data_IF_861229901851
#
_entry.id   IF_861229901851
#
_cell.length_a   1.000
_cell.length_b   1.000
_cell.length_c   1.000
_cell.angle_alpha   90.00
_cell.angle_beta   90.00
_cell.angle_gamma   90.00
#
_symmetry.space_group_name_H-M   'P 1'
#
loop_
_entity.id
_entity.type
_entity.pdbx_description
1 polymer ?
#
# COMPACT_ATOMS: atom_id res chain seq x y z
N UNK A 1 -3.47 -1.61 11.55
CA UNK A 1 -3.64 -0.89 9.65
C UNK A 1 -2.60 0.20 9.73
N UNK A 2 -2.56 0.12 8.64
CA UNK A 2 -0.97 1.11 7.68
C UNK A 2 -1.36 1.88 6.68
N UNK A 3 -1.25 2.68 6.68
CA UNK A 3 -1.20 3.99 5.58
C UNK A 3 0.27 4.89 5.29
N UNK A 4 0.72 5.34 4.12
CA UNK A 4 2.09 6.03 4.13
C UNK A 4 1.43 7.25 3.06
N UNK A 5 1.86 8.11 3.70
CA UNK A 5 2.14 9.97 3.06
C UNK A 5 3.90 9.54 2.50
N UNK A 6 3.72 9.55 1.33
CA UNK A 6 5.22 8.99 0.91
C UNK A 6 5.78 10.37 -0.45
N UNK A 7 4.99 11.44 -0.48
CA UNK A 7 5.28 12.70 -1.16
C UNK A 7 6.57 13.48 -0.32
N UNK A 8 6.43 13.57 0.80
CA UNK A 8 6.95 14.23 1.77
C UNK A 8 6.21 15.74 2.17
N UNK A 9 5.59 15.58 2.06
CA UNK A 9 4.09 16.01 3.04
C UNK A 9 4.50 16.04 4.42
N UNK A 10 3.79 16.69 5.48
CA UNK A 10 3.83 16.69 6.94
C UNK A 10 2.71 16.83 7.28
N UNK A 11 1.80 16.54 6.41
CA UNK A 11 -0.21 16.82 6.60
C UNK A 11 -0.97 15.97 5.69
N UNK A 12 -1.86 15.90 5.88
CA UNK A 12 -3.07 15.22 5.57
C UNK A 12 -4.16 16.05 4.04
N UNK A 13 -4.24 16.10 3.13
CA UNK A 13 -5.62 16.47 2.43
C UNK A 13 -6.35 16.06 3.16
N UNK A 14 -7.97 16.62 3.06
CA UNK A 14 -9.36 16.31 3.35
C UNK A 14 -9.84 15.05 2.69
N UNK A 15 -9.21 14.77 1.61
CA UNK A 15 -9.88 13.17 1.13
C UNK A 15 -8.94 12.20 1.63
N UNK A 16 -7.47 11.97 2.43
CA UNK A 16 -6.91 11.26 3.26
C UNK A 16 -7.23 11.10 4.42
N UNK A 17 -7.61 11.82 5.03
CA UNK A 17 -8.02 12.34 6.68
C UNK A 17 -9.52 11.52 5.95
N UNK A 18 -10.58 11.53 5.16
CA UNK A 18 -11.61 10.39 4.98
C UNK A 18 -10.77 9.04 5.02
N UNK A 19 -9.86 8.84 4.10
CA UNK A 19 -9.00 7.51 3.99
C UNK A 19 -9.02 6.84 5.84
N UNK A 20 -8.72 7.50 6.58
CA UNK A 20 -8.23 7.09 7.83
C UNK A 20 -9.80 7.06 8.65
N UNK A 21 -10.65 8.58 7.99
CA UNK A 21 -11.57 7.91 9.44
C UNK A 21 -12.30 6.85 9.31
N UNK A 22 -12.56 6.86 7.67
CA UNK A 22 -13.82 5.02 7.18
C UNK A 22 -13.24 4.29 7.77
N UNK A 23 -11.46 4.30 7.52
CA UNK A 23 -10.60 2.88 8.44
C UNK A 23 -10.95 2.40 10.30
N UNK A 24 -10.73 4.07 10.59
CA UNK A 24 -11.36 4.32 11.84
C UNK A 24 -12.62 3.54 12.77
N UNK A 25 -13.66 3.96 11.68
CA UNK A 25 -14.77 3.72 12.38
C UNK A 25 -15.33 2.77 11.77
N UNK A 26 -14.98 1.98 10.61
CA UNK A 26 -14.94 0.46 9.97
C UNK A 26 -14.39 -0.77 10.44
N UNK A 27 -13.59 -0.35 11.11
CA UNK A 27 -12.51 -1.30 11.78
C UNK A 27 -12.04 -1.59 13.21
N UNK A 28 -12.46 -2.45 13.64
CA UNK A 28 -11.35 -2.84 14.99
C UNK A 28 -9.83 -2.80 15.25
N UNK A 29 -9.25 -2.48 14.30
CA UNK A 29 -7.82 -2.00 13.92
C UNK A 29 -7.46 -0.54 14.30
N UNK A 30 -6.53 -0.91 14.82
CA UNK A 30 -5.76 0.35 15.33
C UNK A 30 -5.15 0.81 13.78
N UNK A 31 -5.30 2.43 13.29
CA UNK A 31 -4.98 2.80 12.37
C UNK A 31 -3.75 3.77 12.97
N UNK A 32 -2.73 3.10 11.71
CA UNK A 32 -1.12 4.30 11.59
C UNK A 32 -1.38 4.59 10.50
N UNK A 33 -1.01 5.99 10.84
CA UNK A 33 -0.68 6.87 9.26
C UNK A 33 1.08 7.24 9.74
N UNK A 34 1.92 7.03 8.56
CA UNK A 34 3.46 7.09 8.62
C UNK A 34 3.38 8.39 7.10
N UNK A 35 4.30 9.18 7.95
CA UNK A 35 4.78 10.17 7.16
C UNK A 35 5.89 10.22 6.91
N UNK A 36 6.79 10.59 5.06
CA UNK A 36 7.82 9.89 5.12
C UNK A 36 8.03 11.46 4.83
N UNK A 37 8.02 11.96 6.20
CA UNK A 37 8.99 13.34 6.60
C UNK A 37 9.95 13.40 7.68
N UNK A 38 10.25 14.56 8.38
CA UNK A 38 11.04 14.34 9.74
C UNK A 38 9.85 14.98 10.69
N UNK A 39 8.77 15.42 10.67
CA UNK A 39 7.58 16.25 11.22
C UNK A 39 6.10 15.43 10.99
N UNK A 40 5.15 16.26 11.67
CA UNK A 40 3.63 16.02 11.49
C UNK A 40 3.11 17.06 11.41
N UNK A 41 2.60 17.86 10.68
CA UNK A 41 2.20 19.26 10.59
C UNK A 41 0.76 19.21 11.62
N UNK A 42 1.07 19.16 12.71
CA UNK A 42 -0.54 19.22 13.65
C UNK A 42 -1.34 20.49 13.71
N UNK A 43 -1.16 21.53 12.88
CA UNK A 43 -1.50 22.82 12.86
C UNK A 43 -2.51 22.52 11.71
N UNK A 44 -2.42 21.97 10.22
CA UNK A 44 -2.80 21.33 9.64
C UNK A 44 -4.50 21.04 9.78
N UNK A 45 -5.47 21.65 9.48
CA UNK A 45 -6.73 21.21 9.71
C UNK A 45 -7.59 19.84 9.79
N UNK A 46 -7.04 19.29 8.26
CA UNK A 46 -6.97 18.09 7.95
C UNK A 46 -6.34 17.12 9.64
N UNK A 47 -5.09 17.17 9.79
CA UNK A 47 -4.26 16.17 10.57
C UNK A 47 -4.46 16.52 11.79
N UNK A 48 -5.09 17.60 11.92
CA UNK A 48 -5.53 18.27 13.45
C UNK A 48 -6.95 17.34 13.75
N UNK A 49 -8.15 17.66 12.83
CA UNK A 49 -9.41 17.10 12.93
C UNK A 49 -9.13 15.31 13.48
N UNK A 50 -8.33 14.49 12.50
CA UNK A 50 -7.09 13.56 12.62
C UNK A 50 -7.10 13.25 14.10
N UNK A 51 -6.34 13.62 14.43
CA UNK A 51 -5.88 13.82 15.79
C UNK A 51 -7.32 14.15 17.31
N UNK A 52 -7.74 14.85 17.18
CA UNK A 52 -8.61 14.86 17.91
C UNK A 52 -9.95 14.60 17.89
N UNK A 53 -10.42 13.85 17.08
CA UNK A 53 -11.82 12.95 16.34
C UNK A 53 -11.37 11.36 16.66
N UNK A 54 -10.39 10.74 16.42
CA UNK A 54 -10.18 9.68 16.18
C UNK A 54 -9.06 9.11 16.86
N UNK A 55 -9.56 8.33 18.33
CA UNK A 55 -8.35 8.10 19.16
C UNK A 55 -8.03 6.97 18.73
N UNK A 56 -8.53 6.25 17.98
CA UNK A 56 -7.63 4.10 17.50
C UNK A 56 -6.90 4.89 16.47
N UNK A 57 -6.45 6.60 15.71
CA UNK A 57 -5.59 6.53 15.03
C UNK A 57 -4.49 7.37 15.64
N UNK A 58 -3.44 6.76 14.91
CA UNK A 58 -1.75 7.27 15.43
C UNK A 58 -0.73 7.66 14.89
N UNK A 59 0.09 8.61 14.44
CA UNK A 59 0.22 9.18 13.65
C UNK A 59 1.98 9.46 13.68
N UNK A 60 2.85 8.84 12.95
CA UNK A 60 4.52 8.42 12.54
C UNK A 60 5.13 9.22 11.50
N UNK A 61 6.46 9.34 11.65
CA UNK A 61 7.18 9.62 10.97
C UNK A 61 8.53 8.33 10.75
N UNK A 62 8.95 8.63 9.29
CA UNK A 62 9.83 7.22 8.97
C UNK A 62 10.67 7.93 8.20
N UNK A 63 12.13 7.34 8.57
CA UNK A 63 13.72 7.81 7.34
C UNK A 63 13.79 6.55 6.82
N UNK A 64 14.23 6.86 5.49
CA UNK A 64 14.38 5.49 4.45
C UNK A 64 15.38 4.79 5.22
N UNK A 65 16.28 5.19 5.76
CA UNK A 65 17.12 4.40 6.47
C UNK A 65 16.75 3.38 7.34
N UNK A 66 15.80 3.62 8.36
CA UNK A 66 15.17 3.03 9.20
C UNK A 66 13.80 2.10 8.08
N UNK A 67 13.44 2.51 7.37
CA UNK A 67 12.45 1.84 6.77
C UNK A 67 12.84 0.04 6.33
N UNK A 68 14.44 0.50 5.20
CA UNK A 68 14.84 -0.40 4.88
C UNK A 68 16.10 -0.88 5.27
N UNK A 69 16.32 -0.78 6.51
CA UNK A 69 17.54 -1.64 7.44
C UNK A 69 16.95 -2.84 7.51
N UNK A 70 18.11 -3.87 7.44
CA UNK A 70 17.87 -5.41 7.47
C UNK A 70 16.67 -5.85 6.15
N UNK A 71 16.52 -4.91 5.23
CA UNK A 71 15.48 -5.58 4.13
C UNK A 71 16.94 -5.54 2.61
N UNK A 72 16.37 -6.44 1.66
CA UNK A 72 17.61 -6.49 0.49
C UNK A 72 16.99 -4.47 -0.07
N UNK A 73 16.21 -3.98 0.34
CA UNK A 73 16.43 -2.30 -0.28
C UNK A 73 16.80 -1.51 0.19
N UNK A 74 17.57 -2.25 1.59
CA UNK A 74 18.57 -0.87 1.90
C UNK A 74 19.34 -0.37 0.81
N UNK A 75 20.00 -1.43 0.06
CA UNK A 75 21.14 -0.45 -0.98
C UNK A 75 20.16 0.34 -1.83
N UNK A 76 19.37 -0.45 -2.56
CA UNK A 76 18.61 -0.23 -3.59
C UNK A 76 18.11 1.03 -3.31
N UNK A 77 17.72 1.76 -2.41
CA UNK A 77 17.24 3.03 -2.87
C UNK A 77 18.14 4.11 -2.67
N UNK A 78 19.58 3.97 -2.55
CA UNK A 78 20.51 4.69 -2.82
C UNK A 78 21.05 4.33 -4.29
N UNK A 79 20.84 3.59 -5.10
CA UNK A 79 21.07 3.35 -6.68
C UNK A 79 20.60 4.94 -7.37
N UNK A 80 21.53 4.89 -7.98
CA UNK A 80 21.44 6.20 -8.62
C UNK A 80 20.20 6.09 -10.48
N UNK A 81 19.71 4.84 -10.86
CA UNK A 81 18.62 4.57 -11.46
C UNK A 81 17.71 4.56 -10.57
N UNK A 82 17.34 4.40 -9.91
CA UNK A 82 16.11 4.71 -8.75
C UNK A 82 15.86 6.39 -8.39
N UNK A 83 17.01 6.97 -8.31
CA UNK A 83 17.47 8.24 -7.35
C UNK A 83 16.50 9.01 -9.05
N UNK A 84 17.12 9.21 -9.73
CA UNK A 84 16.84 9.76 -11.38
C UNK A 84 15.59 9.13 -12.19
N UNK A 85 15.03 8.23 -11.87
CA UNK A 85 13.08 7.69 -12.10
C UNK A 85 12.53 8.66 -12.38
N UNK A 86 12.06 8.80 -13.34
CA UNK A 86 10.61 9.83 -13.39
C UNK A 86 9.02 9.36 -12.19
N UNK A 87 9.50 7.95 -12.64
CA UNK A 87 8.38 7.09 -11.30
C UNK A 87 8.98 7.14 -9.94
N UNK A 88 10.05 7.85 -9.71
CA UNK A 88 10.56 7.76 -8.23
C UNK A 88 10.02 7.58 -6.77
N UNK A 89 8.81 8.74 -7.06
CA UNK A 89 7.30 8.87 -5.56
C UNK A 89 6.97 7.72 -5.83
N UNK A 90 6.48 7.10 -6.95
CA UNK A 90 5.71 5.48 -7.09
C UNK A 90 6.05 4.73 -6.26
N UNK A 91 7.43 4.31 -7.27
CA UNK A 91 8.28 2.86 -6.91
C UNK A 91 8.90 2.91 -5.21
N UNK A 92 9.18 4.63 -4.46
CA UNK A 92 9.32 4.60 -3.23
C UNK A 92 8.33 4.29 -2.29
N UNK A 93 6.89 4.70 -2.61
CA UNK A 93 5.47 4.38 -1.76
C UNK A 93 5.33 2.64 -2.62
N UNK A 94 5.41 2.29 -3.75
CA UNK A 94 5.93 0.75 -3.72
C UNK A 94 6.71 -0.50 -2.86
N UNK A 95 7.90 0.07 -2.87
CA UNK A 95 9.00 -0.12 -2.16
C UNK A 95 8.69 -0.22 -0.14
N UNK A 96 8.35 1.29 -0.05
CA UNK A 96 7.92 1.42 1.79
C UNK A 96 7.01 0.67 2.14
N UNK A 97 5.74 0.47 1.43
CA UNK A 97 4.71 0.00 1.68
C UNK A 97 5.28 -1.73 2.19
N UNK A 98 6.13 -2.59 1.02
CA UNK A 98 6.55 -3.61 1.11
C UNK A 98 7.41 -4.34 2.61
N UNK A 99 8.58 -3.29 2.57
CA UNK A 99 8.95 -3.20 3.69
C UNK A 99 8.27 -3.08 4.85
N UNK A 100 7.48 -2.22 5.12
CA UNK A 100 6.99 -1.70 6.44
C UNK A 100 5.80 -2.97 6.70
N UNK A 101 5.40 -3.43 5.75
CA UNK A 101 4.84 -5.09 6.21
C UNK A 101 5.47 -6.10 6.22
N UNK A 102 6.48 -5.87 5.76
CA UNK A 102 7.66 -6.68 5.98
C UNK A 102 7.93 -7.27 7.67
N UNK A 103 8.69 -5.68 8.14
CA UNK A 103 8.77 -6.09 9.20
C UNK A 103 7.71 -5.38 10.39
N UNK A 104 6.44 -5.15 10.41
CA UNK A 104 5.37 -5.31 11.21
C UNK A 104 4.87 -5.76 11.18
N UNK A 105 3.86 -6.75 9.83
CA UNK A 105 2.88 -7.44 9.64
C UNK A 105 1.48 -6.32 9.48
N UNK A 106 0.27 -6.88 9.05
CA UNK A 106 -0.34 -6.17 9.51
C UNK A 106 -1.29 -5.76 7.86
N UNK A 107 -2.53 -4.80 7.90
CA UNK A 107 -3.22 -4.41 7.14
C UNK A 107 -2.64 -3.16 6.14
N UNK A 108 -2.18 -3.09 5.30
CA UNK A 108 -1.48 -2.10 3.97
C UNK A 108 -2.93 -1.75 3.46
N UNK A 109 -2.94 -0.05 3.54
CA UNK A 109 -3.83 0.72 2.42
C UNK A 109 -3.35 1.65 1.89
N UNK A 110 -3.52 2.12 0.54
CA UNK A 110 -3.50 3.43 0.25
C UNK A 110 -4.49 4.25 0.80
N UNK A 111 -3.92 5.58 0.84
CA UNK A 111 -4.90 6.87 1.12
C UNK A 111 -5.69 7.42 0.15
N UNK A 112 -6.14 7.12 -0.90
CA UNK A 112 -7.10 7.31 -1.61
C UNK A 112 -8.11 5.63 -1.35
N UNK A 113 -8.32 5.42 -0.80
CA UNK A 113 -9.38 3.81 -0.21
C UNK A 113 -10.57 4.94 0.52
N UNK A 114 -11.43 3.81 0.57
CA UNK A 114 -12.27 3.98 1.38
C UNK A 114 -12.85 2.81 2.39
N UNK A 115 -12.66 2.28 3.36
CA UNK A 115 -13.06 1.27 4.21
C UNK A 115 -14.47 1.06 4.77
N UNK A 116 -14.95 -0.27 3.99
CA UNK A 116 -16.92 0.11 4.12
C UNK A 116 -17.02 -1.24 4.67
N UNK A 117 -16.25 -1.57 5.68
CA UNK A 117 -16.22 -2.80 6.28
C UNK A 117 -14.92 -3.51 7.23
N UNK A 118 -15.81 -4.74 8.89
CA UNK A 118 -14.47 -4.66 9.42
C UNK A 118 -13.48 -5.39 8.80
N UNK A 119 -12.03 -5.14 8.58
CA UNK A 119 -10.97 -5.88 7.87
C UNK A 119 -10.06 -6.84 8.89
N UNK A 120 -11.06 -6.48 10.39
CA UNK A 120 -9.91 -7.78 11.42
C UNK A 120 -9.78 -8.79 11.71
N UNK A 121 -10.47 -9.31 10.75
CA UNK A 121 -10.35 -11.18 10.16
C UNK A 121 -10.25 -11.43 9.02
N UNK A 122 -9.41 -10.81 8.61
CA UNK A 122 -8.61 -10.62 7.05
C UNK A 122 -6.88 -10.55 7.62
N UNK A 123 -6.51 -11.73 7.54
CA UNK A 123 -5.26 -12.77 7.30
C UNK A 123 -4.68 -12.94 5.92
N UNK A 124 -3.44 -12.65 5.76
CA UNK A 124 -2.67 -13.11 4.44
C UNK A 124 -3.61 -12.75 2.85
N UNK A 125 -3.80 -12.07 2.76
CA UNK A 125 -4.74 -11.38 1.61
C UNK A 125 -4.12 -10.63 0.94
N UNK A 126 -4.21 -10.27 -0.63
CA UNK A 126 -4.20 -9.68 -1.32
C UNK A 126 -5.50 -9.68 -2.31
N UNK A 127 -5.58 -8.59 -2.79
CA UNK A 127 -6.23 -8.13 -3.86
C UNK A 127 -6.69 -8.25 -4.78
N UNK A 128 -6.89 -8.39 -6.18
CA UNK A 128 -6.85 -8.68 -7.56
C UNK A 128 -7.56 -7.67 -8.30
N UNK A 129 -6.73 -7.14 -9.32
CA UNK A 129 -7.81 -6.21 -10.25
C UNK A 129 -7.80 -6.51 -11.94
N UNK A 130 -8.69 -6.14 -12.33
CA UNK A 130 -8.44 -6.37 -13.86
C UNK A 130 -7.94 -5.08 -14.64
N UNK A 131 -6.75 -5.64 -15.67
CA UNK A 131 -6.13 -4.73 -16.41
C UNK A 131 -7.03 -4.92 -17.83
N UNK A 132 -6.64 -3.89 -18.55
CA UNK A 132 -7.00 -4.13 -20.06
C UNK A 132 -6.24 -5.17 -20.50
N UNK A 133 -7.23 -6.19 -21.47
CA UNK A 133 -6.02 -6.97 -22.48
C UNK A 133 -5.37 -7.87 -21.26
N UNK A 134 -5.00 -8.07 -20.49
CA UNK A 134 -4.42 -8.84 -19.56
C UNK A 134 -4.20 -9.62 -18.56
N UNK A 135 -5.36 -9.77 -18.37
CA UNK A 135 -6.08 -11.11 -17.69
C UNK A 135 -6.00 -10.20 -15.83
N UNK A 136 -5.99 -11.70 -15.10
CA UNK A 136 -5.77 -11.01 -13.25
C UNK A 136 -4.40 -10.43 -13.29
N UNK A 137 -4.54 -9.43 -12.13
CA UNK A 137 -3.46 -9.28 -11.71
C UNK A 137 -3.91 -8.90 -10.25
N UNK A 138 -2.64 -8.87 -8.99
CA UNK A 138 -2.37 -8.80 -8.13
C UNK A 138 -2.45 -6.82 -8.29
N UNK A 139 -3.00 -6.43 -6.92
CA UNK A 139 -2.47 -5.25 -6.57
C UNK A 139 -2.27 -4.69 -5.36
N UNK A 140 -1.07 -4.38 -5.28
CA UNK A 140 -0.75 -3.78 -4.25
C UNK A 140 -0.87 -2.30 -2.95
N UNK A 141 -2.19 -2.16 -3.60
CA UNK A 141 -2.73 -0.74 -2.88
C UNK A 141 -3.79 -0.77 -1.54
N UNK A 142 -3.99 -2.04 -1.56
CA UNK A 142 -4.71 -2.85 0.16
C UNK A 142 -3.89 -4.25 0.24
N UNK A 143 -3.52 -4.76 0.84
CA UNK A 143 -3.34 -6.45 1.11
C UNK A 143 -2.77 -6.44 2.55
N UNK A 144 -3.08 -8.01 3.45
CA UNK A 144 -2.86 -8.36 4.86
C UNK A 144 -1.76 -9.36 4.41
N UNK A 145 -0.28 -9.01 5.23
CA UNK A 145 0.72 -10.38 5.24
C UNK A 145 1.05 -10.01 6.73
N UNK A 146 1.73 -11.31 7.24
CA UNK A 146 1.70 -11.78 8.70
C UNK A 146 3.47 -10.78 7.95
N UNK A 147 3.85 -10.23 9.80
CA UNK A 147 4.86 -10.21 9.53
C UNK A 147 5.95 -11.09 9.22
N UNK A 148 7.18 -10.78 8.55
CA UNK A 148 8.63 -11.24 7.87
C UNK A 148 7.52 -12.61 6.85
N UNK A 149 6.78 -12.52 6.36
CA UNK A 149 6.07 -13.19 5.19
C UNK A 149 6.70 -13.80 4.12
N UNK A 150 7.54 -14.93 3.77
CA UNK A 150 8.46 -15.15 3.00
C UNK A 150 8.42 -14.70 1.22
N UNK A 151 6.83 -14.07 0.87
CA UNK A 151 6.40 -13.71 -0.19
C UNK A 151 7.19 -12.09 -0.28
N UNK A 152 7.14 -11.13 0.75
CA UNK A 152 7.57 -9.82 1.07
C UNK A 152 9.18 -9.66 1.04
N UNK A 153 9.46 -10.66 1.02
CA UNK A 153 11.09 -10.86 0.93
C UNK A 153 11.26 -11.16 -0.32
N UNK A 154 10.73 -12.05 -0.80
CA UNK A 154 10.73 -12.15 -1.86
C UNK A 154 10.64 -11.42 -3.41
N UNK A 155 9.74 -10.65 -2.78
CA UNK A 155 9.35 -9.53 -4.02
C UNK A 155 10.18 -8.50 -3.41
N UNK A 156 10.79 -7.96 -2.35
CA UNK A 156 11.41 -7.13 -2.39
C UNK A 156 13.16 -7.23 -2.93
N UNK A 157 13.25 -8.86 -3.30
CA UNK A 157 14.76 -8.94 -3.65
C UNK A 157 14.80 -8.89 -5.63
N UNK A 158 13.13 -9.32 -5.61
CA UNK A 158 12.88 -8.90 -7.34
C UNK A 158 12.49 -7.87 -7.40
N UNK A 159 12.20 -6.64 -6.57
CA UNK A 159 12.34 -5.25 -6.65
C UNK A 159 14.33 -4.72 -7.17
N UNK A 160 15.25 -5.60 -6.50
CA UNK A 160 16.22 -4.86 -6.56
C UNK A 160 17.01 -5.36 -7.86
N UNK A 161 16.27 -6.81 -8.34
CA UNK A 161 16.81 -7.52 -9.56
C UNK A 161 16.72 -7.09 -10.94
N UNK A 162 14.90 -6.33 -10.74
CA UNK A 162 14.52 -6.43 -12.14
C UNK A 162 14.76 -4.72 -12.04
N UNK A 163 14.52 -3.89 -11.54
CA UNK A 163 14.57 -2.90 -11.73
C UNK A 163 15.18 -2.18 -12.67
N UNK A 164 14.68 -1.12 -13.86
CA UNK A 164 14.86 -0.51 -15.03
C UNK A 164 14.78 1.16 -14.41
N UNK A 165 13.34 1.31 -13.48
CA UNK A 165 12.65 2.91 -13.77
C UNK A 165 12.01 3.10 -14.59
N UNK A 166 11.62 2.65 -15.14
CA UNK A 166 11.21 2.94 -16.94
C UNK A 166 9.85 2.51 -16.74
N UNK A 167 8.79 1.83 -16.24
CA UNK A 167 8.00 1.51 -16.28
C UNK A 167 6.95 1.83 -14.41
N UNK A 168 5.84 2.99 -14.81
CA UNK A 168 5.70 2.91 -13.49
C UNK A 168 4.70 1.80 -12.91
N UNK A 169 4.52 0.53 -12.61
CA UNK A 169 3.85 -0.73 -11.97
C UNK A 169 5.23 -1.58 -12.25
N UNK A 170 6.39 -1.14 -12.44
CA UNK A 170 7.57 -1.95 -12.20
C UNK A 170 7.87 -3.13 -11.86
N UNK A 171 7.75 -2.31 -10.03
CA UNK A 171 8.01 -2.94 -9.07
C UNK A 171 6.93 -3.14 -7.65
N UNK A 172 5.68 -2.60 -8.10
CA UNK A 172 4.57 -2.84 -7.70
C UNK A 172 3.40 -4.10 -8.03
N UNK A 173 2.46 -3.68 -8.69
CA UNK A 173 1.37 -4.95 -9.28
C UNK A 173 2.21 -5.56 -9.91
N UNK A 174 2.83 -5.64 -11.28
CA UNK A 174 3.14 -6.41 -12.13
C UNK A 174 4.37 -7.48 -11.31
N UNK A 175 5.48 -6.70 -10.43
CA UNK A 175 6.42 -7.71 -9.93
C UNK A 175 5.20 -8.31 -8.98
N UNK A 176 4.35 -8.00 -7.91
CA UNK A 176 3.87 -8.77 -6.91
C UNK A 176 3.29 -9.83 -7.78
N UNK A 177 2.39 -9.96 -8.69
CA UNK A 177 1.98 -10.71 -9.78
C UNK A 177 2.86 -11.71 -10.09
N UNK A 178 3.93 -11.75 -10.66
CA UNK A 178 5.00 -12.36 -11.18
C UNK A 178 5.23 -13.26 -9.84
N UNK A 179 6.00 -12.51 -8.32
CA UNK A 179 6.20 -12.92 -7.53
C UNK A 179 5.95 -14.26 -6.98
N UNK A 180 3.80 -13.91 -6.72
CA UNK A 180 2.82 -14.84 -6.53
C UNK A 180 2.64 -16.01 -7.44
N UNK A 181 2.92 -15.94 -8.36
CA UNK A 181 2.76 -16.88 -9.41
C UNK A 181 4.26 -17.88 -9.20
N UNK A 182 5.35 -17.54 -9.60
CA UNK A 182 6.23 -17.92 -9.18
C UNK A 182 6.70 -18.65 -7.78
N UNK A 183 6.17 -18.35 -7.00
CA UNK A 183 6.39 -18.90 -5.51
C UNK A 183 5.20 -19.76 -4.94
N UNK A 184 4.01 -20.48 -6.05
CA UNK A 184 2.97 -20.93 -5.82
C UNK A 184 2.68 -22.09 -6.93
N UNK A 185 4.18 -21.87 -8.34
CA UNK A 185 4.18 -22.23 -9.25
C UNK A 185 2.68 -22.54 -10.22
N UNK A 186 1.69 -21.43 -9.64
CA UNK A 186 0.35 -20.95 -10.50
C UNK A 186 0.26 -19.83 -11.91
N UNK A 187 -0.61 -20.36 -12.79
CA UNK A 187 -0.79 -19.29 -13.77
C UNK A 187 -2.01 -18.69 -13.67
N UNK A 188 -3.26 -19.10 -12.77
CA UNK A 188 -4.11 -18.53 -12.77
C UNK A 188 -4.12 -18.11 -10.74
N UNK A 189 -4.46 -16.97 -10.84
CA UNK A 189 -4.40 -16.10 -9.24
C UNK A 189 -5.37 -16.69 -8.59
N UNK A 190 -6.78 -17.13 -9.09
CA UNK A 190 -8.35 -17.38 -8.50
C UNK A 190 -8.12 -18.10 -8.01
N UNK A 191 -7.06 -19.15 -8.05
CA UNK A 191 -7.26 -20.28 -7.18
C UNK A 191 -5.89 -20.18 -5.86
N UNK A 192 -5.28 -19.19 -5.96
CA UNK A 192 -3.98 -19.10 -4.75
C UNK A 192 -5.02 -19.16 -3.52
N UNK A 193 -5.62 -20.11 -3.03
CA UNK A 193 -5.56 -20.43 -1.50
C UNK A 193 -4.55 -21.05 -1.04
N UNK A 194 -3.23 -20.87 -0.78
CA UNK A 194 -2.27 -22.14 -0.64
C UNK A 194 -1.38 -21.65 0.09
N UNK A 195 -0.62 -22.09 1.28
CA UNK A 195 0.32 -21.87 2.60
C UNK A 195 0.51 -20.52 3.04
N UNK A 196 -1.58 -20.50 3.63
CA UNK A 196 -2.26 -19.17 4.34
C UNK A 196 -2.19 -18.02 3.32
N UNK A 197 -1.89 -17.79 2.31
CA UNK A 197 -1.96 -16.95 1.15
C UNK A 197 -3.72 -16.81 0.64
N UNK A 198 -4.40 -15.43 0.18
CA UNK A 198 -5.68 -16.02 -0.50
C UNK A 198 -5.90 -14.56 -0.99
N UNK A 199 -6.19 -14.62 -2.12
CA UNK A 199 -6.35 -14.11 -3.39
C UNK A 199 -7.89 -13.80 -3.16
N UNK A 200 -7.98 -12.44 -3.35
CA UNK A 200 -9.12 -12.22 -2.92
C UNK A 200 -9.54 -11.74 -4.49
N UNK A 201 -11.15 -11.79 -5.11
CA UNK A 201 -11.85 -10.97 -6.46
C UNK A 201 -11.25 -9.73 -6.22
N UNK A 202 -11.67 -8.95 -7.32
CA UNK A 202 -11.36 -7.72 -7.29
C UNK A 202 -12.38 -7.14 -6.74
N UNK A 203 -13.84 -7.37 -6.79
CA UNK A 203 -14.99 -7.23 -5.98
C UNK A 203 -14.29 -6.70 -4.69
N UNK A 204 -13.60 -6.96 -3.91
CA UNK A 204 -13.16 -7.21 -2.66
C UNK A 204 -12.73 -5.81 -2.43
N UNK A 205 -11.43 -5.20 -2.91
CA UNK A 205 -10.79 -4.30 -2.99
C UNK A 205 -10.84 -3.09 -3.72
N UNK A 206 -11.28 -3.33 -5.24
CA UNK A 206 -11.37 -2.77 -6.19
C UNK A 206 -12.54 -2.98 -7.12
N UNK A 207 -13.29 -2.92 -6.62
CA UNK A 207 -14.93 -3.25 -7.23
C UNK A 207 -15.63 -2.00 -7.98
N UNK A 208 -15.21 -0.70 -7.99
CA UNK A 208 -15.00 0.09 -9.50
C UNK A 208 -14.02 -0.25 -10.59
N UNK A 209 -14.39 -0.11 -12.10
CA UNK A 209 -13.42 0.04 -12.79
C UNK A 209 -12.78 1.11 -12.63
N UNK A 210 -11.27 1.68 -13.66
CA UNK A 210 -10.75 2.24 -13.58
C UNK A 210 -10.93 3.54 -14.73
N UNK A 211 -12.35 2.85 -14.73
CA UNK A 211 -12.83 4.08 -15.99
C UNK A 211 -14.47 4.92 -15.06
N UNK A 212 -14.47 4.47 -13.98
CA UNK A 212 -15.66 5.38 -13.43
C UNK A 212 -14.89 6.72 -12.92
N UNK A 213 -15.32 7.82 -13.96
CA UNK A 213 -15.04 9.01 -13.35
C UNK A 213 -15.99 9.28 -12.41
N UNK A 214 -15.92 9.73 -11.27
CA UNK A 214 -16.36 10.18 -10.36
C UNK A 214 -16.84 11.54 -10.64
N UNK A 215 -18.17 11.65 -11.13
CA UNK A 215 -18.65 13.38 -11.24
C UNK A 215 -18.48 14.05 -9.65
N UNK A 216 -17.97 14.81 -10.49
CA UNK A 216 -18.19 15.55 -9.25
C UNK A 216 -19.60 16.23 -8.56
N UNK A 217 -20.06 15.80 -7.26
CA UNK A 217 -20.96 16.20 -7.09
C UNK A 217 -21.45 17.23 -6.16
N UNK A 218 -21.67 18.53 -7.31
CA UNK A 218 -21.93 19.48 -6.96
C UNK A 218 -23.37 19.55 -6.03
N UNK A 219 -22.63 20.30 -5.14
CA UNK A 219 -23.40 20.40 -3.31
C UNK A 219 -23.54 21.77 -4.06
N UNK A 220 -24.82 22.53 -4.79
CA UNK A 220 -24.89 24.05 -4.42
C UNK A 220 -25.97 23.60 -2.93
N UNK A 221 -25.07 24.53 -2.19
CA UNK A 221 -25.63 25.02 -1.03
C UNK A 221 -26.70 25.97 -1.38
#
# INVERSE_FOLDING_TARGET
MFFLETSGRSWLTPREACALESAAASSNLKVNIIFLSDFVDLYDNSTCSIMKLLPNVSLFTIKLKNAFEDTPLYRFYQRDDFRNSSFKAVHMSDALRIALIFKVGGFYSDLDTMTLGDLSRLENVIGSTRMRGSGSHLANGAFHLDRRHPLLWRVMRGMVEVYTGRERGEIGPLLLTRAVRQHFNVSDLKSVRREGLHVLPSTAFYPAKSEVYIYPINLSL
#
